data_IF_104347012158
#
_entry.id   IF_104347012158
#
_cell.length_a   1.000
_cell.length_b   1.000
_cell.length_c   1.000
_cell.angle_alpha   90.00
_cell.angle_beta   90.00
_cell.angle_gamma   90.00
#
_symmetry.space_group_name_H-M   'P 1'
#
loop_
_entity.id
_entity.type
_entity.pdbx_description
1 polymer ?
#
# COMPACT_ATOMS: atom_id res chain seq x y z
N UNK A 1 -58.74 24.02 -42.84
CA UNK A 1 -57.70 23.35 -41.82
C UNK A 1 -56.51 22.41 -42.88
N UNK A 2 -55.86 22.80 -43.62
CA UNK A 2 -54.49 21.98 -44.27
C UNK A 2 -52.70 22.51 -43.80
N UNK A 3 -52.55 23.00 -42.39
CA UNK A 3 -51.23 23.67 -42.81
C UNK A 3 -50.63 23.08 -41.26
N UNK A 4 -51.25 22.19 -40.68
CA UNK A 4 -50.56 21.75 -39.31
C UNK A 4 -49.45 20.56 -39.84
N UNK A 5 -49.28 20.07 -41.10
CA UNK A 5 -48.50 18.62 -41.16
C UNK A 5 -47.39 19.08 -41.60
N UNK A 6 -47.34 19.92 -42.70
CA UNK A 6 -45.86 20.72 -43.17
C UNK A 6 -45.01 21.08 -41.67
N UNK A 7 -45.55 21.87 -40.85
CA UNK A 7 -44.87 22.15 -39.36
C UNK A 7 -44.39 21.18 -38.86
N UNK A 8 -45.13 19.94 -38.61
CA UNK A 8 -44.88 18.65 -37.65
C UNK A 8 -43.48 18.06 -38.34
N UNK A 9 -43.57 18.15 -39.49
CA UNK A 9 -42.44 17.47 -40.43
C UNK A 9 -41.10 18.52 -39.83
N UNK A 10 -40.99 19.84 -39.74
CA UNK A 10 -40.18 20.73 -39.44
C UNK A 10 -39.46 20.27 -37.85
N UNK A 11 -40.61 20.53 -37.30
CA UNK A 11 -40.53 20.32 -35.81
C UNK A 11 -40.08 19.39 -35.11
N UNK A 12 -39.97 18.06 -36.07
CA UNK A 12 -39.14 16.87 -35.66
C UNK A 12 -37.94 16.72 -35.84
N UNK A 13 -37.84 17.55 -37.18
CA UNK A 13 -36.02 17.60 -37.50
C UNK A 13 -35.53 18.63 -36.32
N UNK A 14 -35.82 19.71 -35.84
CA UNK A 14 -35.23 20.75 -35.08
C UNK A 14 -35.39 20.10 -33.78
N UNK A 15 -36.22 19.13 -33.20
CA UNK A 15 -36.03 18.41 -31.96
C UNK A 15 -34.57 17.42 -32.17
N UNK A 16 -34.90 17.00 -33.72
CA UNK A 16 -33.82 15.46 -33.58
C UNK A 16 -32.27 16.38 -33.50
N UNK A 17 -32.40 17.53 -34.08
CA UNK A 17 -30.72 18.55 -33.90
C UNK A 17 -30.67 18.91 -33.12
N UNK A 18 -31.44 18.90 -31.79
CA UNK A 18 -31.15 19.33 -30.52
C UNK A 18 -30.91 18.03 -29.43
N UNK A 19 -31.51 16.54 -29.73
CA UNK A 19 -31.38 15.89 -29.53
C UNK A 19 -30.28 14.93 -29.20
N UNK A 20 -29.51 15.27 -30.70
CA UNK A 20 -28.31 14.52 -30.52
C UNK A 20 -27.04 14.94 -30.15
N UNK A 21 -26.92 15.97 -30.15
CA UNK A 21 -25.68 16.89 -28.66
C UNK A 21 -26.48 16.43 -27.58
N UNK A 22 -27.66 16.58 -26.97
CA UNK A 22 -27.49 16.23 -25.46
C UNK A 22 -27.75 14.48 -25.51
N UNK A 23 -27.93 13.72 -26.38
CA UNK A 23 -27.52 12.72 -26.11
C UNK A 23 -26.35 12.34 -25.85
N UNK A 24 -25.30 12.81 -26.87
CA UNK A 24 -23.73 12.12 -26.86
C UNK A 24 -23.00 12.40 -25.99
N UNK A 25 -23.63 13.95 -25.12
CA UNK A 25 -22.76 14.56 -23.37
C UNK A 25 -22.87 13.56 -22.47
N UNK A 26 -24.78 13.30 -22.50
CA UNK A 26 -25.15 12.18 -21.46
C UNK A 26 -24.36 11.35 -21.57
N UNK A 27 -24.16 10.26 -22.77
CA UNK A 27 -22.93 9.49 -22.70
C UNK A 27 -21.67 9.69 -22.58
N UNK A 28 -20.96 10.20 -23.09
CA UNK A 28 -19.83 10.92 -22.32
C UNK A 28 -19.73 11.14 -21.22
N UNK A 29 -20.60 11.83 -20.25
CA UNK A 29 -20.74 12.21 -18.63
C UNK A 29 -21.33 10.64 -17.84
N UNK A 30 -21.85 9.60 -18.58
CA UNK A 30 -22.06 8.52 -17.77
C UNK A 30 -20.82 7.78 -17.89
N UNK A 31 -20.29 7.19 -19.37
CA UNK A 31 -19.05 7.05 -19.71
C UNK A 31 -17.76 7.74 -18.32
N UNK A 32 -17.83 8.67 -18.19
CA UNK A 32 -16.67 9.48 -17.27
C UNK A 32 -17.30 9.01 -15.51
N UNK A 33 -18.16 8.95 -15.56
CA UNK A 33 -18.75 8.81 -14.24
C UNK A 33 -18.19 7.11 -13.66
N UNK A 34 -18.83 6.05 -15.17
CA UNK A 34 -18.12 4.81 -14.56
C UNK A 34 -16.39 4.86 -14.58
N UNK A 35 -15.62 5.45 -15.17
CA UNK A 35 -13.77 5.52 -15.01
C UNK A 35 -14.06 6.21 -13.34
N UNK A 36 -14.55 7.31 -13.15
CA UNK A 36 -14.15 7.83 -11.58
C UNK A 36 -14.47 6.61 -11.06
N UNK A 37 -15.26 6.38 -10.54
CA UNK A 37 -16.20 4.87 -9.73
C UNK A 37 -14.97 3.93 -9.67
N UNK A 38 -14.38 3.47 -10.78
CA UNK A 38 -13.49 2.67 -10.86
C UNK A 38 -11.94 3.07 -10.37
N UNK A 39 -11.74 3.90 -9.97
CA UNK A 39 -10.31 4.86 -9.82
C UNK A 39 -11.05 5.04 -8.35
N UNK A 40 -11.62 5.64 -7.76
CA UNK A 40 -12.24 5.87 -6.24
C UNK A 40 -11.96 4.46 -5.82
N UNK A 41 -12.49 2.95 -6.84
CA UNK A 41 -12.74 1.95 -5.90
C UNK A 41 -11.28 1.41 -5.68
N UNK A 42 -10.26 1.48 -7.02
CA UNK A 42 -8.95 1.27 -7.10
C UNK A 42 -8.10 2.16 -5.79
N UNK A 43 -8.38 3.23 -5.33
CA UNK A 43 -7.77 4.19 -4.53
C UNK A 43 -7.91 3.62 -3.56
N UNK A 44 -9.46 3.36 -2.67
CA UNK A 44 -9.71 2.71 -1.88
C UNK A 44 -9.18 0.89 -1.19
N UNK A 45 -9.11 0.47 -2.84
CA UNK A 45 -7.88 -0.86 -1.87
C UNK A 45 -6.74 -0.60 -2.54
N UNK A 46 -6.33 -0.08 -2.64
CA UNK A 46 -4.64 0.39 -2.15
C UNK A 46 -4.13 1.18 -0.56
N UNK A 47 -5.33 1.78 -0.37
CA UNK A 47 -5.44 2.81 0.79
C UNK A 47 -5.61 1.68 2.02
N UNK A 48 -6.40 0.45 2.12
CA UNK A 48 -7.11 -0.45 2.77
C UNK A 48 -5.35 -1.56 2.64
N UNK A 49 -4.88 -1.32 1.68
CA UNK A 49 -4.07 -2.69 1.60
C UNK A 49 -2.54 -1.90 2.26
N UNK A 50 -2.41 -0.68 2.07
CA UNK A 50 -1.44 0.05 3.04
C UNK A 50 -1.45 0.51 4.13
N UNK A 51 -2.70 0.63 5.12
CA UNK A 51 -3.02 0.06 6.61
C UNK A 51 -2.87 -0.98 6.96
N UNK A 52 -3.32 -2.11 6.02
CA UNK A 52 -3.09 -3.29 6.20
C UNK A 52 -1.82 -3.91 7.10
N UNK A 53 -0.87 -3.47 5.74
CA UNK A 53 0.69 -4.03 5.59
C UNK A 53 1.20 -2.59 7.08
N UNK A 54 0.98 -1.60 7.23
CA UNK A 54 1.70 -1.05 7.89
C UNK A 54 1.32 -1.46 9.55
N UNK A 55 -0.31 -1.78 9.88
CA UNK A 55 -0.70 -2.45 10.83
C UNK A 55 0.20 -3.34 11.17
N UNK A 56 0.34 -4.39 10.21
CA UNK A 56 0.79 -5.53 10.58
C UNK A 56 2.42 -5.63 10.71
N UNK A 57 2.67 -4.63 10.38
CA UNK A 57 4.01 -4.53 9.99
C UNK A 57 4.63 -3.58 11.37
N UNK A 58 4.07 -2.76 12.33
CA UNK A 58 3.86 -2.11 13.61
C UNK A 58 3.48 -3.59 14.37
N UNK A 59 2.36 -4.27 14.38
CA UNK A 59 2.14 -5.07 14.78
C UNK A 59 3.63 -6.15 15.36
N UNK A 60 4.75 -6.82 14.01
CA UNK A 60 4.97 -7.33 14.51
C UNK A 60 6.19 -6.63 14.93
N UNK A 61 6.77 -5.46 15.12
CA UNK A 61 7.81 -4.59 15.27
C UNK A 61 7.86 -4.54 16.34
N UNK A 62 6.49 -4.50 17.37
CA UNK A 62 6.17 -4.50 18.84
C UNK A 62 6.04 -6.24 18.93
N UNK A 63 6.51 -7.26 18.83
CA UNK A 63 6.27 -8.26 19.16
C UNK A 63 7.18 -8.59 20.48
N UNK A 64 6.96 -8.97 21.34
CA UNK A 64 7.79 -9.55 22.84
C UNK A 64 9.13 -10.44 22.68
N UNK A 65 9.71 -10.07 22.43
CA UNK A 65 11.48 -10.89 22.21
C UNK A 65 11.53 -10.84 20.53
N UNK A 66 11.20 -9.68 20.37
CA UNK A 66 11.82 -9.32 18.93
C UNK A 66 13.40 -9.37 19.22
N UNK A 67 13.44 -8.16 19.54
CA UNK A 67 15.03 -8.16 20.45
C UNK A 67 15.66 -9.38 20.50
N UNK A 68 15.34 -10.59 21.15
CA UNK A 68 15.98 -11.73 21.84
C UNK A 68 16.18 -12.57 20.28
N UNK A 69 15.55 -12.46 19.45
CA UNK A 69 15.47 -13.08 18.31
C UNK A 69 15.94 -12.39 17.42
N UNK A 70 16.17 -11.42 17.27
CA UNK A 70 17.51 -10.21 16.17
C UNK A 70 18.71 -10.59 16.69
N UNK A 71 19.12 -10.97 18.33
CA UNK A 71 20.53 -11.04 18.54
C UNK A 71 20.78 -12.87 18.89
N UNK A 72 19.44 -13.64 18.45
CA UNK A 72 20.21 -14.92 18.13
C UNK A 72 19.76 -16.15 16.69
N UNK A 73 18.95 -15.38 15.90
CA UNK A 73 19.07 -15.85 14.44
C UNK A 73 20.40 -15.57 13.93
N UNK A 74 20.63 -16.49 12.41
CA UNK A 74 22.06 -16.66 12.43
C UNK A 74 21.71 -15.77 10.88
N UNK A 75 23.08 -15.11 10.35
CA UNK A 75 22.82 -13.52 9.39
C UNK A 75 23.27 -14.39 8.19
N UNK A 76 22.04 -13.73 7.56
CA UNK A 76 20.93 -14.29 6.38
C UNK A 76 20.00 -15.04 6.31
N UNK A 77 19.71 -15.63 7.38
CA UNK A 77 18.13 -16.12 7.96
C UNK A 77 16.86 -15.69 8.00
N UNK A 78 16.44 -15.79 7.24
CA UNK A 78 14.82 -15.36 7.10
C UNK A 78 13.90 -16.10 8.48
N UNK A 79 13.31 -15.26 9.14
CA UNK A 79 12.32 -15.63 10.11
C UNK A 79 11.01 -14.97 10.07
N UNK A 80 9.67 -16.05 10.40
CA UNK A 80 8.74 -15.11 10.16
C UNK A 80 8.24 -14.22 11.68
N UNK A 81 8.01 -12.90 11.77
CA UNK A 81 7.62 -12.34 12.94
C UNK A 81 6.05 -12.28 12.96
N UNK A 82 5.30 -12.54 14.47
CA UNK A 82 3.81 -11.63 14.56
C UNK A 82 2.83 -12.81 14.39
N UNK A 83 2.13 -12.74 14.48
CA UNK A 83 1.11 -13.73 14.15
C UNK A 83 0.22 -13.34 13.94
N UNK A 84 -0.07 -12.52 12.76
CA UNK A 84 -1.43 -11.69 11.86
C UNK A 84 -1.16 -12.06 10.66
N UNK A 85 -1.91 -12.14 9.55
CA UNK A 85 -1.89 -11.82 8.21
C UNK A 85 -1.88 -10.80 7.73
N UNK A 86 -1.30 -10.35 6.86
CA UNK A 86 0.45 -10.97 6.21
C UNK A 86 1.18 -11.06 7.26
N UNK A 87 2.01 -12.31 7.22
CA UNK A 87 2.97 -12.78 7.84
C UNK A 87 4.35 -11.36 7.48
N UNK A 88 4.76 -10.84 8.29
CA UNK A 88 6.26 -10.20 8.40
C UNK A 88 6.97 -11.44 8.50
N UNK A 89 8.12 -11.04 7.57
CA UNK A 89 9.59 -11.94 7.59
C UNK A 89 10.99 -11.05 7.94
N UNK A 90 11.38 -11.45 8.61
CA UNK A 90 12.64 -10.65 9.46
C UNK A 90 13.96 -11.77 8.91
N UNK A 91 14.63 -10.73 8.32
CA UNK A 91 16.31 -11.17 7.50
C UNK A 91 17.21 -10.38 8.61
N UNK A 92 17.97 -11.40 9.25
CA UNK A 92 19.63 -10.26 9.46
C UNK A 92 20.31 -10.15 8.55
N UNK A 93 20.71 -9.40 7.86
CA UNK A 93 21.43 -9.17 6.79
C UNK A 93 22.85 -8.95 7.53
N UNK A 94 23.26 -8.08 8.04
CA UNK A 94 24.52 -7.67 8.89
C UNK A 94 24.90 -7.62 10.11
N UNK A 95 26.00 -7.57 10.80
CA UNK A 95 26.74 -7.07 11.76
C UNK A 95 27.71 -6.22 11.68
N UNK A 96 27.22 -4.76 12.31
CA UNK A 96 28.38 -3.52 12.05
C UNK A 96 28.11 -3.08 13.69
N UNK A 97 28.41 -1.73 13.05
CA UNK A 97 28.77 -1.12 14.18
C UNK A 97 27.47 -0.04 14.23
N UNK A 98 26.99 0.65 15.44
CA UNK A 98 25.40 0.92 15.10
C UNK A 98 25.43 2.36 14.92
N UNK A 99 24.40 2.84 14.07
CA UNK A 99 24.79 4.41 14.29
C UNK A 99 24.70 5.03 15.16
N UNK A 100 25.09 6.19 15.37
CA UNK A 100 25.54 6.86 16.37
C UNK A 100 23.64 7.66 16.67
N UNK A 101 23.10 6.92 17.66
CA UNK A 101 21.99 7.64 18.69
C UNK A 101 22.52 9.05 19.32
N UNK A 102 21.48 10.23 18.85
CA UNK A 102 22.06 11.34 19.17
C UNK A 102 22.07 11.65 21.11
N UNK A 103 21.72 10.32 22.03
CA UNK A 103 21.82 10.36 23.51
C UNK A 103 23.00 9.03 23.22
N UNK A 104 24.33 9.17 22.98
CA UNK A 104 25.25 7.92 23.04
C UNK A 104 25.50 7.51 24.29
N UNK A 105 25.36 6.27 24.30
CA UNK A 105 25.93 5.25 25.61
C UNK A 105 27.28 4.50 24.95
N UNK A 106 28.00 4.98 25.87
CA UNK A 106 29.89 5.19 25.30
C UNK A 106 29.88 3.92 24.39
N UNK A 107 30.87 3.85 23.42
CA UNK A 107 31.36 3.03 22.96
C UNK A 107 32.01 1.76 23.20
N UNK A 108 32.33 2.02 24.36
CA UNK A 108 32.69 0.70 25.45
C UNK A 108 31.79 -0.30 25.90
N UNK A 109 30.37 0.08 25.66
CA UNK A 109 29.40 -0.66 26.35
C UNK A 109 28.54 -1.62 25.43
N UNK A 110 28.51 -1.54 24.14
CA UNK A 110 27.82 -1.87 22.51
C UNK A 110 28.69 -1.80 21.69
N UNK A 111 29.63 -2.53 21.36
CA UNK A 111 30.55 -3.04 20.22
C UNK A 111 29.94 -2.83 19.25
N UNK A 112 28.77 -4.03 19.16
CA UNK A 112 28.11 -4.62 17.54
C UNK A 112 27.00 -3.99 18.24
N UNK A 113 25.89 -4.04 16.85
CA UNK A 113 24.75 -3.86 16.02
C UNK A 113 24.51 -4.63 15.33
N UNK A 114 23.51 -5.19 15.44
CA UNK A 114 23.26 -6.01 14.12
C UNK A 114 21.54 -5.50 13.22
N UNK A 115 22.24 -5.80 11.75
CA UNK A 115 20.62 -5.11 11.23
C UNK A 115 19.85 -6.02 10.80
N UNK A 116 18.77 -5.80 10.91
CA UNK A 116 17.30 -6.59 10.66
C UNK A 116 16.91 -5.80 9.13
N UNK A 117 16.23 -6.73 8.26
CA UNK A 117 14.89 -6.13 7.68
C UNK A 117 13.99 -6.87 8.20
N UNK A 118 12.75 -5.72 8.38
CA UNK A 118 10.99 -6.63 8.54
C UNK A 118 10.75 -6.29 7.15
N UNK A 119 10.43 -7.13 6.33
CA UNK A 119 9.27 -7.00 5.26
C UNK A 119 8.21 -7.61 5.38
N UNK A 120 7.27 -7.14 4.93
CA UNK A 120 5.69 -7.49 4.98
C UNK A 120 5.24 -7.30 3.47
N UNK A 121 4.53 -8.41 2.74
CA UNK A 121 3.72 -8.01 1.72
C UNK A 121 2.15 -8.44 1.67
N UNK A 122 1.21 -7.52 0.24
CA UNK A 122 0.35 -8.02 0.84
C UNK A 122 0.12 -7.84 -1.06
N UNK A 123 -1.39 -8.56 -1.47
CA UNK A 123 -1.37 -8.21 -2.68
C UNK A 123 -2.82 -7.20 -2.73
N UNK A 124 -3.11 -6.48 -3.71
CA UNK A 124 -4.42 -5.27 -4.01
C UNK A 124 -4.71 -5.52 -4.98
N UNK A 125 -5.92 -4.81 -5.12
CA UNK A 125 -6.54 -4.79 -6.54
C UNK A 125 -7.20 -6.04 -7.17
N UNK A 126 -8.11 -5.57 -8.16
CA UNK A 126 -8.13 -6.92 -9.29
C UNK A 126 -7.04 -7.68 -9.94
N UNK A 127 -5.89 -7.05 -10.01
CA UNK A 127 -4.78 -7.53 -10.77
C UNK A 127 -3.44 -8.52 -9.79
N UNK A 128 -4.21 -8.88 -8.34
CA UNK A 128 -2.95 -8.96 -7.64
C UNK A 128 -2.16 -7.84 -7.54
N UNK A 129 -1.61 -6.70 -7.64
CA UNK A 129 -0.55 -6.18 -7.69
C UNK A 129 0.26 -6.21 -5.83
N UNK A 130 1.36 -6.61 -6.14
CA UNK A 130 1.73 -6.56 -4.55
C UNK A 130 2.91 -5.73 -4.35
N UNK A 131 2.09 -5.25 -2.79
CA UNK A 131 2.77 -4.33 -2.14
C UNK A 131 3.65 -4.17 -0.81
N UNK A 132 4.86 -3.91 -1.00
CA UNK A 132 5.61 -4.69 -0.04
C UNK A 132 6.24 -3.35 1.05
N UNK A 133 6.27 -3.61 2.39
CA UNK A 133 6.90 -2.76 3.40
C UNK A 133 8.09 -3.16 4.06
N UNK A 134 9.17 -1.90 3.66
CA UNK A 134 10.42 -3.46 4.84
C UNK A 134 11.14 -2.26 5.41
N UNK A 135 10.73 -2.43 6.59
CA UNK A 135 11.53 -1.49 7.75
C UNK A 135 12.82 -2.29 8.51
N UNK A 136 13.89 -1.23 8.29
CA UNK A 136 15.06 -1.59 9.01
C UNK A 136 15.28 -1.26 10.54
N UNK A 137 15.81 -2.35 10.90
CA UNK A 137 15.70 -2.30 12.50
C UNK A 137 17.00 -2.67 12.80
N UNK A 138 17.49 -1.58 13.93
CA UNK A 138 19.13 -1.74 14.18
C UNK A 138 19.16 -2.45 16.07
N UNK A 139 19.45 -3.09 16.09
CA UNK A 139 19.78 -3.49 17.51
C UNK A 139 20.97 -3.61 17.96
N UNK A 140 21.47 -3.10 18.59
CA UNK A 140 23.10 -3.00 20.14
C UNK A 140 22.46 -4.37 20.64
N UNK A 141 23.85 -5.01 20.92
CA UNK A 141 24.45 -6.07 21.45
C UNK A 141 25.47 -5.72 22.48
N UNK A 142 25.53 -5.85 23.93
CA UNK A 142 26.44 -6.11 24.96
C UNK A 142 28.02 -6.75 24.12
N UNK A 143 27.59 -7.56 23.68
CA UNK A 143 28.29 -8.63 23.31
C UNK A 143 28.52 -9.09 21.50
N UNK A 144 29.24 -9.40 20.71
CA UNK A 144 29.39 -9.97 19.12
C UNK A 144 29.25 -11.43 19.76
N UNK A 145 28.24 -11.72 18.44
CA UNK A 145 28.19 -13.38 18.53
C UNK A 145 29.26 -13.69 17.69
#
# INVERSE_FOLDING_TARGET
MRSFQQQQGIALIVALVILVPLTLIAVVVMQSSGMSLKMAGSGATLQRAEHEVEGTLESALGEAGLSAQIATQAIGVSAAIGTITPTTTLTINTESVCKRKFEASSQNVTPACRYAEATTSTAYGKVNSQMNFTAGVEQPLLSAN
#
